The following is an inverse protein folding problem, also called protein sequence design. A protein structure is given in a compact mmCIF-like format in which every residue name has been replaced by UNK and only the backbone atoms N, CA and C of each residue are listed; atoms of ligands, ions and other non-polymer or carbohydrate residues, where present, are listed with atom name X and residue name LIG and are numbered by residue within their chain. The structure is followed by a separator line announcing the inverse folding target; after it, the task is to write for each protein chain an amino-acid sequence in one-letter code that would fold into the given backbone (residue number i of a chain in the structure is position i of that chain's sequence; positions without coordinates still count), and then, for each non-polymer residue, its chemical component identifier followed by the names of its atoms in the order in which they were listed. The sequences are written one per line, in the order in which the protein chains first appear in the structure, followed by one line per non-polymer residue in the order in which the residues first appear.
data_IF_732339780646
#
_entry.id   IF_732339780646
#
_cell.length_a   1.000
_cell.length_b   1.000
_cell.length_c   1.000
_cell.angle_alpha   90.00
_cell.angle_beta   90.00
_cell.angle_gamma   90.00
#
_symmetry.space_group_name_H-M   'P 1'
#
loop_
_entity.id
_entity.type
_entity.pdbx_description
1 polymer ?
#
# COMPACT_ATOMS: atom_id res chain seq x y z
N UNK A 1 -13.77 -33.44 -7.58
CA UNK A 1 -15.23 -32.68 -8.39
C UNK A 1 -16.27 -33.28 -7.37
N UNK A 2 -16.47 -32.27 -6.80
CA UNK A 2 -17.93 -32.84 -6.03
C UNK A 2 -19.06 -32.15 -6.84
N UNK A 3 -20.18 -33.33 -7.10
CA UNK A 3 -21.07 -32.91 -7.88
C UNK A 3 -22.01 -31.93 -6.79
N UNK A 4 -22.43 -30.78 -7.02
CA UNK A 4 -23.40 -30.19 -6.18
C UNK A 4 -24.79 -31.17 -5.70
N UNK A 5 -25.21 -30.96 -5.00
CA UNK A 5 -26.44 -31.55 -4.56
C UNK A 5 -27.57 -31.24 -5.20
N UNK A 6 -28.42 -32.02 -5.77
CA UNK A 6 -29.68 -32.32 -6.63
C UNK A 6 -30.74 -30.99 -6.03
N UNK A 7 -30.69 -29.49 -6.38
CA UNK A 7 -32.10 -29.44 -5.81
C UNK A 7 -33.31 -30.18 -5.54
N UNK A 8 -34.13 -29.98 -4.54
CA UNK A 8 -35.27 -30.57 -4.30
C UNK A 8 -36.50 -30.53 -5.12
N UNK A 9 -36.60 -28.78 -5.99
CA UNK A 9 -37.47 -28.86 -7.10
C UNK A 9 -36.96 -29.94 -8.14
N UNK A 10 -35.61 -30.06 -8.70
CA UNK A 10 -35.45 -30.69 -9.86
C UNK A 10 -35.81 -32.59 -9.48
N UNK A 11 -35.43 -32.94 -8.12
CA UNK A 11 -35.98 -34.53 -7.47
C UNK A 11 -37.26 -34.49 -7.97
N UNK A 12 -38.33 -33.47 -7.43
CA UNK A 12 -40.25 -33.71 -7.75
C UNK A 12 -40.41 -33.86 -9.46
N UNK A 13 -39.09 -33.26 -10.35
CA UNK A 13 -39.82 -33.78 -11.94
C UNK A 13 -39.31 -35.27 -12.10
N UNK A 14 -38.11 -35.84 -11.39
CA UNK A 14 -37.77 -37.33 -11.68
C UNK A 14 -39.27 -38.23 -11.15
N UNK A 15 -39.00 -39.06 -12.05
CA UNK A 15 -39.64 -40.57 -12.20
C UNK A 15 -39.47 -41.03 -10.77
N UNK A 16 -40.28 -41.67 -9.96
CA UNK A 16 -40.39 -42.35 -8.78
C UNK A 16 -39.54 -43.28 -8.41
N UNK A 17 -39.02 -44.12 -9.01
CA UNK A 17 -38.54 -45.00 -9.65
C UNK A 17 -36.91 -44.68 -9.58
N UNK A 18 -36.58 -43.30 -10.31
CA UNK A 18 -35.19 -42.92 -10.63
C UNK A 18 -35.04 -42.44 -9.13
N UNK A 19 -35.62 -41.75 -8.15
CA UNK A 19 -35.70 -41.06 -6.96
C UNK A 19 -35.16 -42.21 -5.81
N UNK A 20 -35.93 -43.31 -6.52
CA UNK A 20 -35.50 -44.86 -5.36
C UNK A 20 -34.19 -44.99 -5.51
N UNK A 21 -33.88 -45.19 -6.57
CA UNK A 21 -32.52 -45.68 -7.19
C UNK A 21 -31.31 -44.84 -6.73
N UNK A 22 -31.63 -43.29 -6.79
CA UNK A 22 -30.67 -42.06 -6.49
C UNK A 22 -30.61 -42.44 -5.12
N UNK A 23 -31.71 -42.34 -4.04
CA UNK A 23 -32.00 -42.91 -2.54
C UNK A 23 -30.80 -44.26 -2.20
N UNK A 24 -30.83 -44.94 -2.71
CA UNK A 24 -30.28 -46.40 -3.06
C UNK A 24 -28.79 -45.78 -2.92
N UNK A 25 -28.51 -45.12 -3.91
CA UNK A 25 -27.07 -45.05 -4.22
C UNK A 25 -26.86 -44.21 -2.96
N UNK A 26 -27.55 -43.11 -2.58
CA UNK A 26 -26.53 -42.47 -1.43
C UNK A 26 -26.54 -43.32 -0.57
N UNK A 27 -27.85 -44.43 -0.04
CA UNK A 27 -27.22 -44.96 1.36
C UNK A 27 -26.11 -46.00 1.38
N UNK A 28 -25.64 -46.60 0.02
CA UNK A 28 -24.41 -47.34 -0.05
C UNK A 28 -23.47 -46.68 0.27
N UNK A 29 -23.33 -44.82 -0.55
CA UNK A 29 -21.94 -44.22 -0.30
C UNK A 29 -21.91 -44.01 0.81
N UNK A 30 -22.67 -43.49 1.80
CA UNK A 30 -22.77 -43.32 2.91
C UNK A 30 -22.21 -44.23 3.61
N UNK A 31 -22.78 -45.49 3.60
CA UNK A 31 -22.05 -46.84 3.97
C UNK A 31 -20.85 -47.30 3.91
N UNK A 32 -20.21 -46.79 2.74
CA UNK A 32 -18.99 -46.93 2.23
C UNK A 32 -18.23 -45.96 2.43
N UNK A 33 -18.26 -45.00 2.83
CA UNK A 33 -17.50 -43.46 3.22
C UNK A 33 -17.62 -43.46 4.65
N UNK A 34 -19.04 -44.43 5.28
CA UNK A 34 -18.58 -44.55 6.98
C UNK A 34 -17.22 -45.26 7.09
N UNK A 35 -17.10 -46.87 6.42
CA UNK A 35 -16.08 -47.69 6.37
C UNK A 35 -15.07 -47.29 6.24
N UNK A 36 -14.68 -46.73 4.97
CA UNK A 36 -13.69 -46.03 5.25
C UNK A 36 -13.22 -45.11 5.44
N UNK A 37 -14.07 -43.77 6.20
CA UNK A 37 -13.32 -43.34 7.03
C UNK A 37 -12.52 -42.92 8.33
N UNK A 38 -12.44 -44.01 8.58
CA UNK A 38 -11.10 -44.24 9.50
C UNK A 38 -9.76 -44.20 8.75
N UNK A 39 -9.90 -45.20 7.31
CA UNK A 39 -8.31 -45.33 6.82
C UNK A 39 -8.58 -43.77 6.32
N UNK A 40 -9.52 -43.39 5.44
CA UNK A 40 -8.94 -41.90 4.56
C UNK A 40 -8.62 -40.59 5.78
N UNK A 41 -9.00 -40.81 6.64
CA UNK A 41 -9.03 -39.62 7.88
C UNK A 41 -9.10 -39.95 9.35
N UNK A 42 -8.66 -41.32 9.44
CA UNK A 42 -7.58 -41.33 10.79
C UNK A 42 -6.91 -40.62 11.12
N UNK A 43 -6.47 -39.96 9.93
CA UNK A 43 -5.40 -38.57 10.61
C UNK A 43 -6.17 -37.76 11.36
N UNK A 44 -7.36 -36.85 11.34
CA UNK A 44 -7.96 -36.00 12.16
C UNK A 44 -7.98 -36.39 13.34
N UNK A 45 -7.99 -37.85 13.88
CA UNK A 45 -7.96 -38.29 15.55
C UNK A 45 -7.33 -38.28 16.47
N UNK A 46 -5.94 -38.46 15.54
CA UNK A 46 -4.61 -37.78 16.08
C UNK A 46 -4.16 -36.87 16.26
N UNK A 47 -3.66 -36.80 17.71
CA UNK A 47 -3.20 -35.43 18.56
C UNK A 47 -1.80 -34.52 18.00
N UNK A 48 -2.39 -33.60 17.80
CA UNK A 48 -0.90 -32.38 17.02
C UNK A 48 0.13 -33.16 17.76
N UNK A 49 0.13 -33.57 19.06
CA UNK A 49 1.24 -33.77 20.10
C UNK A 49 2.17 -34.85 18.79
N UNK A 50 1.64 -35.90 18.82
CA UNK A 50 2.19 -37.59 18.23
C UNK A 50 2.59 -36.69 16.45
N UNK A 51 1.74 -35.78 15.59
CA UNK A 51 2.35 -35.07 14.34
C UNK A 51 4.00 -34.64 14.60
N UNK A 52 4.30 -34.12 15.79
CA UNK A 52 5.27 -33.26 16.18
C UNK A 52 6.48 -34.11 16.42
N UNK A 53 5.91 -35.29 16.91
CA UNK A 53 7.23 -36.09 17.25
C UNK A 53 7.92 -36.79 16.69
N UNK A 54 7.70 -36.86 15.04
CA UNK A 54 7.73 -37.49 13.52
C UNK A 54 8.72 -36.53 13.31
N UNK A 55 8.27 -34.82 13.24
CA UNK A 55 9.31 -34.15 12.59
C UNK A 55 10.48 -34.08 13.44
N UNK A 56 11.07 -33.87 14.59
CA UNK A 56 11.86 -33.80 15.73
C UNK A 56 13.21 -35.09 14.99
N UNK A 57 13.10 -34.82 13.67
CA UNK A 57 14.66 -35.23 13.10
C UNK A 57 15.82 -33.79 13.93
N UNK A 58 17.10 -33.80 13.95
CA UNK A 58 17.55 -32.65 14.37
C UNK A 58 17.76 -32.43 13.06
N UNK A 59 17.27 -30.75 12.86
CA UNK A 59 17.87 -29.93 12.11
C UNK A 59 19.48 -30.71 11.41
N UNK A 60 19.29 -31.49 9.84
CA UNK A 60 20.29 -31.87 9.36
C UNK A 60 20.45 -30.41 8.76
N UNK A 61 22.06 -29.73 9.00
CA UNK A 61 22.51 -28.60 8.88
C UNK A 61 22.31 -28.33 7.40
N UNK A 62 21.33 -27.61 7.13
CA UNK A 62 21.33 -27.21 5.81
C UNK A 62 22.40 -26.28 5.90
N UNK A 63 23.21 -26.66 4.31
CA UNK A 63 24.34 -26.00 4.31
C UNK A 63 23.87 -23.99 4.08
N UNK A 64 24.11 -23.61 4.27
CA UNK A 64 23.75 -21.97 4.28
C UNK A 64 23.88 -21.76 3.04
N UNK A 65 22.57 -21.49 2.19
CA UNK A 65 22.80 -21.32 0.44
C UNK A 65 23.34 -19.73 0.69
N UNK A 66 24.41 -19.61 0.12
CA UNK A 66 24.54 -18.21 0.10
C UNK A 66 23.68 -17.20 -0.96
N UNK A 67 23.32 -15.83 -0.57
CA UNK A 67 22.24 -15.21 -1.88
C UNK A 67 23.02 -14.72 -2.60
N UNK A 68 22.83 -15.35 -3.76
CA UNK A 68 23.40 -15.02 -5.35
C UNK A 68 23.42 -13.24 -5.45
N UNK A 69 25.19 -12.45 -5.81
CA UNK A 69 25.28 -11.53 -5.51
C UNK A 69 24.01 -10.56 -6.29
N UNK A 70 23.24 -10.69 -7.27
CA UNK A 70 22.37 -10.33 -7.61
C UNK A 70 20.51 -10.01 -6.80
N UNK A 71 20.71 -10.94 -6.11
CA UNK A 71 19.65 -10.83 -4.86
C UNK A 71 20.00 -9.68 -4.05
N UNK A 72 21.48 -9.54 -3.89
CA UNK A 72 21.73 -8.41 -2.47
C UNK A 72 21.30 -7.22 -3.04
N UNK A 73 20.92 -6.45 -1.89
CA UNK A 73 20.42 -5.22 -2.06
C UNK A 73 21.87 -4.23 -1.97
N UNK A 74 21.63 -3.14 -2.45
CA UNK A 74 22.63 -2.45 -2.82
C UNK A 74 22.50 -1.63 -1.71
N UNK A 75 23.79 -1.12 -1.14
CA UNK A 75 23.41 -0.68 0.35
C UNK A 75 23.44 1.15 -0.64
N UNK A 76 22.72 1.66 0.19
CA UNK A 76 21.91 3.25 0.04
C UNK A 76 22.94 3.92 0.31
N UNK A 77 23.73 5.16 -0.72
CA UNK A 77 24.75 5.94 -0.92
C UNK A 77 24.13 6.60 0.64
N UNK A 78 25.37 6.43 1.26
CA UNK A 78 25.13 7.82 2.90
C UNK A 78 24.81 9.36 2.50
N UNK A 79 23.66 9.64 2.94
CA UNK A 79 22.84 10.84 3.42
C UNK A 79 24.15 11.94 3.45
N UNK A 80 25.18 11.52 4.00
CA UNK A 80 26.24 12.32 4.38
C UNK A 80 26.88 12.75 3.20
N UNK A 81 26.94 12.40 2.08
CA UNK A 81 27.91 12.76 1.09
C UNK A 81 26.99 14.01 0.05
N UNK A 82 25.69 13.95 0.59
CA UNK A 82 24.62 15.07 -0.53
C UNK A 82 24.28 16.12 0.57
N UNK A 83 24.26 15.63 1.76
CA UNK A 83 23.65 16.69 2.94
C UNK A 83 24.86 17.34 3.76
N UNK A 84 25.62 18.47 3.44
CA UNK A 84 26.44 19.33 4.37
C UNK A 84 25.29 20.04 5.12
N UNK A 85 25.61 19.63 6.20
CA UNK A 85 24.91 20.45 7.33
C UNK A 85 25.47 21.32 7.52
N UNK A 86 25.83 22.58 7.38
CA UNK A 86 26.80 24.03 7.62
C UNK A 86 25.62 24.57 8.85
N UNK A 87 26.41 25.72 9.59
CA UNK A 87 25.85 26.04 10.74
C UNK A 87 24.85 27.38 9.77
N UNK A 88 23.90 27.36 10.71
CA UNK A 88 22.99 28.59 9.89
C UNK A 88 24.03 30.00 10.08
N UNK A 89 23.47 30.99 9.34
CA UNK A 89 24.15 32.13 9.44
C UNK A 89 23.89 33.29 10.83
N UNK A 90 24.52 33.85 11.13
CA UNK A 90 24.50 34.76 12.08
C UNK A 90 23.01 35.51 12.13
N UNK A 91 22.15 35.58 13.04
CA UNK A 91 20.61 36.37 13.29
C UNK A 91 21.61 38.30 12.74
N UNK A 92 20.84 38.93 11.68
CA UNK A 92 20.87 40.49 11.46
C UNK A 92 21.12 40.88 12.56
N UNK A 93 22.14 41.97 13.04
CA UNK A 93 22.29 42.76 14.28
C UNK A 93 20.96 44.18 13.31
N UNK A 94 20.22 44.07 14.88
CA UNK A 94 19.33 45.16 14.26
C UNK A 94 19.32 46.31 15.53
N UNK A 95 19.71 47.42 15.42
CA UNK A 95 19.63 48.58 16.49
C UNK A 95 18.79 48.98 17.30
N UNK A 96 17.59 48.75 16.87
CA UNK A 96 16.44 49.15 17.20
C UNK A 96 15.06 48.46 17.77
N UNK A 97 15.13 46.72 17.68
CA UNK A 97 13.76 46.36 17.90
C UNK A 97 13.08 46.77 17.01
N UNK A 98 12.64 47.61 15.73
CA UNK A 98 11.55 47.36 14.34
C UNK A 98 12.08 45.66 13.82
N UNK A 99 10.78 45.09 14.08
CA UNK A 99 10.40 44.21 12.95
C UNK A 99 9.50 45.12 11.85
N UNK A 100 9.96 45.29 10.68
CA UNK A 100 9.43 45.82 9.52
C UNK A 100 9.94 45.48 8.51
N UNK A 101 9.63 45.77 7.43
CA UNK A 101 9.82 45.74 5.88
C UNK A 101 11.08 46.43 5.59
N UNK A 102 11.84 47.49 6.62
CA UNK A 102 12.64 48.62 6.39
C UNK A 102 13.75 48.68 7.19
N UNK A 103 15.32 48.04 6.34
CA UNK A 103 16.15 47.98 7.63
C UNK A 103 16.80 49.25 8.45
N UNK A 104 17.25 49.55 9.19
CA UNK A 104 17.96 50.69 10.04
C UNK A 104 19.34 51.12 9.65
N UNK A 105 19.50 50.32 8.75
CA UNK A 105 20.92 50.17 7.99
C UNK A 105 20.63 51.36 7.03
N UNK A 106 21.88 52.66 6.78
CA UNK A 106 22.04 53.03 5.76
C UNK A 106 22.70 52.63 4.85
N UNK A 107 21.97 52.95 3.36
CA UNK A 107 22.11 51.82 2.25
C UNK A 107 21.97 50.77 1.72
N UNK A 108 21.07 50.46 2.87
CA UNK A 108 20.62 48.74 1.99
C UNK A 108 18.76 49.16 2.41
N UNK A 109 17.80 50.26 2.11
CA UNK A 109 16.59 50.37 2.17
C UNK A 109 16.96 51.32 0.53
N UNK A 110 17.88 50.85 -0.17
CA UNK A 110 18.18 51.11 -1.54
C UNK A 110 17.17 51.44 -2.74
N UNK A 111 16.95 49.47 -2.18
CA UNK A 111 15.97 48.83 -3.79
C UNK A 111 14.60 49.11 -3.12
N UNK A 112 14.19 49.24 -1.91
CA UNK A 112 12.61 49.90 -1.37
C UNK A 112 11.84 50.94 -1.56
N UNK A 113 13.19 52.10 -1.68
CA UNK A 113 12.66 53.45 -1.95
C UNK A 113 12.27 54.07 -3.21
N UNK A 114 12.03 52.85 -4.50
CA UNK A 114 11.78 53.09 -5.70
C UNK A 114 10.39 53.07 -6.59
N UNK A 115 9.89 52.94 -5.87
CA UNK A 115 8.10 53.29 -6.09
C UNK A 115 7.17 54.17 -5.11
N UNK A 116 7.96 55.44 -5.25
CA UNK A 116 6.81 56.67 -4.99
C UNK A 116 5.87 57.07 -5.39
N UNK A 117 5.53 56.38 -6.95
CA UNK A 117 4.41 56.91 -7.43
C UNK A 117 3.65 55.87 -7.42
N UNK A 118 2.47 55.55 -6.80
CA UNK A 118 1.51 54.89 -7.06
C UNK A 118 1.03 54.96 -8.47
N UNK A 119 0.99 53.90 -9.37
CA UNK A 119 0.19 54.20 -10.71
C UNK A 119 -0.59 53.41 -10.31
N UNK A 120 -2.02 53.73 -10.86
CA UNK A 120 -3.20 53.20 -11.03
C UNK A 120 -2.72 51.83 -12.15
N UNK A 121 -2.87 50.90 -11.28
CA UNK A 121 -2.73 49.58 -12.22
C UNK A 121 -3.78 49.13 -12.86
N UNK A 122 -5.09 50.11 -12.97
CA UNK A 122 -6.31 49.66 -13.45
C UNK A 122 -6.46 49.79 -15.13
N UNK A 123 -6.49 48.68 -15.72
CA UNK A 123 -5.80 48.17 -17.21
C UNK A 123 -4.65 48.43 -18.20
N UNK A 124 -3.35 48.62 -17.35
CA UNK A 124 -2.24 48.74 -17.57
C UNK A 124 -1.78 47.71 -18.31
N UNK A 125 -2.07 46.42 -17.70
CA UNK A 125 -1.58 45.09 -18.30
C UNK A 125 -3.28 44.46 -19.42
N UNK A 126 -3.63 44.92 -19.02
CA UNK A 126 -4.90 44.68 -20.31
C UNK A 126 -4.71 45.37 -21.62
N UNK A 127 -3.66 46.82 -21.29
CA UNK A 127 -3.07 47.48 -22.68
C UNK A 127 -1.98 46.62 -23.42
N UNK A 128 -0.80 46.09 -22.58
CA UNK A 128 -0.03 44.86 -23.02
C UNK A 128 -0.11 44.55 -23.62
N UNK A 129 -1.47 43.17 -23.35
CA UNK A 129 -2.27 42.11 -23.73
C UNK A 129 -2.69 42.44 -25.12
N UNK A 130 -3.12 43.63 -25.52
CA UNK A 130 -3.55 44.37 -26.75
C UNK A 130 -5.24 43.87 -26.54
N UNK A 131 -5.93 44.03 -25.71
CA UNK A 131 -7.02 43.35 -24.94
C UNK A 131 -8.65 44.66 -25.73
N UNK A 132 -9.18 44.20 -26.25
CA UNK A 132 -10.65 45.15 -26.87
C UNK A 132 -10.81 45.90 -25.77
N UNK A 133 -11.30 46.87 -25.87
CA UNK A 133 -11.87 48.18 -24.71
C UNK A 133 -13.39 47.48 -24.03
N UNK A 134 -14.20 46.74 -25.26
CA UNK A 134 -15.26 45.70 -24.74
C UNK A 134 -15.20 45.36 -23.13
N UNK A 135 -13.55 44.30 -22.88
CA UNK A 135 -13.70 43.66 -22.02
C UNK A 135 -12.97 44.76 -21.09
N UNK A 136 -12.94 45.38 -20.70
CA UNK A 136 -12.19 46.37 -20.02
C UNK A 136 -13.13 47.47 -19.68
N UNK A 137 -13.99 47.08 -18.42
CA UNK A 137 -15.04 47.39 -17.62
C UNK A 137 -14.97 46.91 -16.18
#
# INVERSE_FOLDING_TARGET
MAQKPLSTAAAQRMNLVAQDEIWKYRLKAEGEARQNWAQNWGFLTTPVEELLKGEEEPPTLKPKIELPQRFRIRPVTPVEKYIKVLASPPVPKTTQGFIGWRSGVPNLNKCLEHDYEIRSCKGAYAKELGWPKQGIH
#
